data_IF_704492389406
#
_entry.id   IF_704492389406
#
_cell.length_a   1.000
_cell.length_b   1.000
_cell.length_c   1.000
_cell.angle_alpha   90.00
_cell.angle_beta   90.00
_cell.angle_gamma   90.00
#
_symmetry.space_group_name_H-M   'P 1'
#
loop_
_entity.id
_entity.type
_entity.pdbx_description
1 polymer ?
#
# COMPACT_ATOMS: atom_id res chain seq x y z
N UNK A 1 -10.63 -20.87 42.29
CA UNK A 1 -9.79 -19.50 42.31
C UNK A 1 -8.41 -20.43 40.74
N UNK A 2 -8.03 -21.80 41.18
CA UNK A 2 -7.17 -21.90 40.00
C UNK A 2 -7.37 -21.76 38.73
N UNK A 3 -8.48 -21.90 38.26
CA UNK A 3 -8.75 -21.92 36.81
C UNK A 3 -8.65 -21.19 36.16
N UNK A 4 -9.46 -19.48 36.92
CA UNK A 4 -9.27 -18.08 36.74
C UNK A 4 -8.52 -17.59 36.11
N UNK A 5 -7.04 -17.38 37.02
CA UNK A 5 -5.90 -17.50 36.32
C UNK A 5 -5.35 -17.65 34.85
N UNK A 6 -5.43 -19.21 34.77
CA UNK A 6 -5.36 -20.15 33.58
C UNK A 6 -6.17 -19.27 32.22
N UNK A 7 -7.31 -18.83 32.29
CA UNK A 7 -8.30 -18.20 31.40
C UNK A 7 -7.48 -17.09 31.11
N UNK A 8 -7.36 -15.85 32.11
CA UNK A 8 -6.88 -14.93 31.57
C UNK A 8 -5.00 -15.16 31.17
N UNK A 9 -4.43 -16.48 31.99
CA UNK A 9 -2.99 -16.24 30.59
C UNK A 9 -3.05 -16.67 29.41
N UNK A 10 -4.10 -17.29 28.63
CA UNK A 10 -4.50 -18.18 27.45
C UNK A 10 -5.56 -16.87 27.14
N UNK A 11 -6.35 -15.52 27.42
CA UNK A 11 -6.37 -14.72 27.18
C UNK A 11 -5.71 -13.70 26.66
N UNK A 12 -4.62 -13.37 27.58
CA UNK A 12 -3.19 -12.48 27.33
C UNK A 12 -2.53 -13.41 26.39
N UNK A 13 -2.39 -14.34 25.97
CA UNK A 13 -1.87 -15.27 25.15
C UNK A 13 -2.04 -15.08 24.02
N UNK A 14 -3.58 -15.19 23.60
CA UNK A 14 -4.00 -15.40 22.29
C UNK A 14 -3.92 -14.00 21.91
N UNK A 15 -4.43 -12.58 22.51
CA UNK A 15 -4.32 -11.24 22.55
C UNK A 15 -2.87 -10.75 21.79
N UNK A 16 -1.78 -11.14 22.47
CA UNK A 16 -0.59 -11.29 22.23
C UNK A 16 -0.19 -11.68 20.50
N UNK A 17 -0.69 -12.65 20.43
CA UNK A 17 -0.29 -13.78 19.22
C UNK A 17 -1.38 -12.76 17.84
N UNK A 18 -3.04 -12.23 18.11
CA UNK A 18 -3.16 -11.35 17.29
C UNK A 18 -2.66 -9.85 17.17
N UNK A 19 -1.90 -9.45 17.92
CA UNK A 19 -0.89 -8.31 17.64
C UNK A 19 -0.02 -8.29 16.91
N UNK A 20 0.60 -9.48 16.48
CA UNK A 20 1.66 -9.24 15.88
C UNK A 20 1.30 -9.02 14.27
N UNK A 21 0.20 -9.84 13.84
CA UNK A 21 -0.51 -9.72 12.32
C UNK A 21 -0.42 -7.92 11.52
N UNK A 22 1.08 -7.43 11.84
CA UNK A 22 0.74 -6.69 10.35
C UNK A 22 1.07 -7.15 9.23
N UNK A 23 -0.24 -7.13 8.37
CA UNK A 23 -0.41 -7.62 7.12
C UNK A 23 0.84 -5.64 6.65
N UNK A 24 1.66 -6.29 6.06
CA UNK A 24 2.54 -5.01 4.74
C UNK A 24 1.45 -5.69 3.57
N UNK A 25 0.46 -4.52 3.39
CA UNK A 25 -0.09 -4.93 1.96
C UNK A 25 1.04 -4.66 1.17
N UNK A 26 1.56 -5.58 -0.42
CA UNK A 26 2.72 -5.30 -1.20
C UNK A 26 2.17 -4.14 -1.94
N UNK A 27 3.01 -3.97 -2.97
CA UNK A 27 2.66 -2.80 -4.25
C UNK A 27 1.25 -3.34 -4.33
N UNK A 28 0.40 -2.06 -4.87
CA UNK A 28 -0.68 -2.55 -6.00
C UNK A 28 -0.73 -3.02 -7.35
N UNK A 29 -1.17 -3.88 -7.72
CA UNK A 29 -1.01 -4.17 -9.64
C UNK A 29 -1.73 -3.34 -10.12
N UNK A 30 -1.57 -2.60 -11.27
CA UNK A 30 -2.19 -1.89 -12.33
C UNK A 30 -2.92 -2.57 -13.14
N UNK A 31 -4.04 -1.91 -13.45
CA UNK A 31 -4.73 -3.01 -14.81
C UNK A 31 -4.48 -2.03 -15.90
N UNK A 32 -5.16 -2.72 -16.90
CA UNK A 32 -4.38 -2.38 -18.64
C UNK A 32 -5.01 -1.13 -18.87
N UNK A 33 -6.18 -0.49 -18.11
CA UNK A 33 -6.65 1.51 -17.71
C UNK A 33 -5.61 1.88 -16.93
N UNK A 34 -5.01 2.16 -16.11
CA UNK A 34 -4.18 2.60 -15.53
C UNK A 34 -3.27 3.35 -16.28
N UNK A 35 -3.22 4.51 -16.04
CA UNK A 35 -1.90 5.62 -16.99
C UNK A 35 -1.60 6.63 -16.52
N UNK A 36 -0.30 6.97 -16.17
CA UNK A 36 0.54 8.08 -16.08
C UNK A 36 -0.16 9.32 -15.44
N UNK A 37 -0.17 10.18 -15.18
CA UNK A 37 -0.80 11.38 -14.42
C UNK A 37 -0.18 12.12 -15.61
N UNK A 38 1.73 11.56 -15.50
CA UNK A 38 2.32 13.20 -16.25
C UNK A 38 2.82 13.13 -17.43
N UNK A 39 2.77 11.42 -17.89
CA UNK A 39 3.11 11.24 -19.82
C UNK A 39 1.63 10.62 -20.30
N UNK A 40 1.20 10.28 -19.60
CA UNK A 40 -0.37 9.31 -20.25
C UNK A 40 -0.16 8.14 -20.54
N UNK A 41 1.23 7.51 -20.37
CA UNK A 41 0.93 6.03 -21.07
C UNK A 41 0.54 5.12 -19.83
N UNK A 42 0.19 4.05 -20.89
CA UNK A 42 -0.48 2.59 -19.94
C UNK A 42 0.63 2.20 -19.11
N UNK A 43 0.64 1.91 -18.07
CA UNK A 43 2.01 1.88 -17.10
C UNK A 43 1.87 0.20 -16.69
N UNK A 44 0.54 -0.93 -17.15
CA UNK A 44 0.42 -2.13 -17.38
C UNK A 44 1.28 -3.02 -17.90
N UNK A 45 2.08 -2.39 -19.12
CA UNK A 45 2.96 -2.82 -20.40
C UNK A 45 4.08 -2.92 -19.56
N UNK A 46 4.17 -2.26 -18.78
CA UNK A 46 6.21 -2.37 -18.42
C UNK A 46 5.78 -2.71 -16.75
N UNK A 47 5.46 -3.82 -16.19
CA UNK A 47 5.31 -3.94 -14.65
C UNK A 47 6.65 -3.71 -13.58
N UNK A 48 7.25 -4.32 -14.39
CA UNK A 48 9.09 -4.01 -13.54
C UNK A 48 9.65 -2.79 -13.37
N UNK A 49 8.73 -1.68 -14.54
CA UNK A 49 8.92 -0.32 -14.40
C UNK A 49 8.46 0.40 -13.39
N UNK A 50 7.08 0.15 -13.14
CA UNK A 50 6.28 0.93 -12.68
C UNK A 50 6.19 1.41 -11.00
N UNK A 51 5.95 2.64 -10.70
CA UNK A 51 5.80 3.28 -9.38
C UNK A 51 4.90 3.64 -9.16
N UNK A 52 4.51 3.70 -7.78
CA UNK A 52 3.25 4.17 -7.22
C UNK A 52 3.24 4.84 -5.84
N UNK A 53 2.45 5.88 -5.66
CA UNK A 53 2.12 7.19 -4.35
C UNK A 53 1.43 5.96 -3.98
N UNK A 54 1.23 6.02 -2.50
CA UNK A 54 -0.18 5.46 -1.69
C UNK A 54 -0.35 6.43 -0.88
N UNK A 55 -1.67 6.96 -0.77
CA UNK A 55 -2.25 7.58 0.15
C UNK A 55 -2.91 7.51 1.54
N UNK A 56 -3.47 8.39 2.47
CA UNK A 56 -3.20 7.69 3.70
C UNK A 56 -5.09 7.11 3.61
N UNK A 57 -5.71 7.38 2.45
CA UNK A 57 -7.30 6.84 2.84
C UNK A 57 -6.87 5.89 1.55
N UNK A 58 -6.10 5.25 1.43
CA UNK A 58 -5.68 4.09 0.90
C UNK A 58 -5.68 3.75 -0.98
N UNK A 59 -6.07 4.89 -1.41
CA UNK A 59 -5.69 5.70 -2.72
C UNK A 59 -4.66 5.34 -3.31
N UNK A 60 -4.85 5.01 -4.67
CA UNK A 60 -3.25 4.92 -5.23
C UNK A 60 -3.15 5.59 -6.70
N UNK A 61 -1.87 5.92 -7.05
CA UNK A 61 -1.73 6.50 -8.46
C UNK A 61 -0.25 5.78 -8.74
N UNK A 62 -0.53 5.19 -10.22
CA UNK A 62 0.03 4.49 -10.62
C UNK A 62 1.38 5.60 -11.95
N UNK A 63 2.37 5.36 -11.69
CA UNK A 63 3.42 6.12 -12.87
C UNK A 63 3.94 4.82 -13.58
N UNK A 64 4.44 5.52 -15.14
CA UNK A 64 5.43 4.71 -16.02
C UNK A 64 6.76 4.79 -15.44
N UNK A 65 7.51 5.39 -14.30
CA UNK A 65 8.53 5.47 -13.56
C UNK A 65 8.71 6.49 -12.65
N UNK A 66 9.87 6.07 -11.43
CA UNK A 66 10.12 6.72 -10.51
C UNK A 66 10.38 8.62 -11.33
N UNK A 67 10.62 8.92 -12.45
CA UNK A 67 11.50 9.77 -12.88
C UNK A 67 9.70 10.65 -12.89
N UNK A 68 8.79 10.00 -13.30
CA UNK A 68 7.25 10.65 -13.10
C UNK A 68 6.62 10.88 -12.44
N UNK A 69 7.01 10.18 -11.46
CA UNK A 69 6.39 10.09 -9.69
C UNK A 69 6.97 10.90 -9.29
N UNK A 70 8.30 11.34 -8.94
CA UNK A 70 8.73 12.41 -8.64
C UNK A 70 8.19 13.97 -9.09
N UNK A 71 7.76 14.22 -10.32
CA UNK A 71 7.35 15.32 -10.91
C UNK A 71 5.89 15.25 -10.34
N UNK A 72 5.00 14.06 -10.16
CA UNK A 72 4.03 14.50 -8.94
C UNK A 72 4.20 14.75 -8.28
N UNK A 73 4.73 14.26 -7.54
CA UNK A 73 5.10 14.21 -5.63
C UNK A 73 5.94 16.08 -5.49
N UNK A 74 6.34 16.02 -6.49
CA UNK A 74 7.31 17.61 -6.04
C UNK A 74 5.72 19.30 -6.95
N UNK A 75 5.19 18.04 -7.40
CA UNK A 75 4.51 19.46 -8.23
C UNK A 75 2.58 19.04 -8.11
N UNK A 76 2.16 17.81 -6.60
CA UNK A 76 0.87 17.27 -7.06
C UNK A 76 -0.69 18.52 -7.18
N UNK A 77 -0.53 19.60 -7.01
CA UNK A 77 -1.21 20.24 -7.75
C UNK A 77 -1.53 20.90 -9.21
N UNK A 78 -0.48 20.06 -10.03
CA UNK A 78 -0.44 20.38 -11.16
C UNK A 78 -1.04 18.97 -12.44
N UNK A 79 -0.77 18.34 -11.39
CA UNK A 79 -1.35 16.46 -11.69
C UNK A 79 -2.12 15.97 -11.50
N UNK A 80 -3.16 16.57 -10.05
CA UNK A 80 -4.46 15.97 -9.56
C UNK A 80 -5.60 16.86 -10.52
#
# INVERSE_FOLDING_TARGET
MRNGAKIIWLLIAATLILSGISYAQGPATPTKKDKCPVCGMFVATYPNWVAQVVFKDGTHVFFDGPKDMFKFVFNVKKYD
#
